data_IF_360525597129
#
_entry.id   IF_360525597129
#
_cell.length_a   1.000
_cell.length_b   1.000
_cell.length_c   1.000
_cell.angle_alpha   90.00
_cell.angle_beta   90.00
_cell.angle_gamma   90.00
#
_symmetry.space_group_name_H-M   'P 1'
#
loop_
_entity.id
_entity.type
_entity.pdbx_description
1 polymer ?
#
# COMPACT_ATOMS: atom_id res chain seq x y z
N UNK A 1 -11.90 -19.63 -24.03
CA UNK A 1 -12.19 -18.22 -25.05
C UNK A 1 -10.95 -17.36 -25.19
N UNK A 2 -10.91 -17.07 -26.15
CA UNK A 2 -9.73 -16.01 -26.37
C UNK A 2 -10.10 -14.58 -26.00
N UNK A 3 -9.36 -14.61 -25.25
CA UNK A 3 -9.10 -12.65 -24.70
C UNK A 3 -8.85 -12.11 -25.65
N UNK A 4 -9.88 -11.71 -26.38
CA UNK A 4 -9.30 -10.32 -27.22
C UNK A 4 -8.36 -9.08 -26.26
N UNK A 5 -7.10 -9.38 -26.13
CA UNK A 5 -6.69 -8.06 -25.64
C UNK A 5 -7.20 -6.36 -26.14
N UNK A 6 -7.49 -5.67 -25.26
CA UNK A 6 -8.33 -4.37 -25.65
C UNK A 6 -7.31 -3.39 -26.45
N UNK A 7 -7.28 -2.87 -27.83
CA UNK A 7 -6.38 -1.98 -28.27
C UNK A 7 -5.40 -1.56 -27.75
N UNK A 8 -5.71 -0.69 -26.39
CA UNK A 8 -4.77 -0.39 -25.71
C UNK A 8 -3.86 -0.78 -24.86
N UNK A 9 -3.72 -1.71 -24.53
CA UNK A 9 -3.32 -3.11 -23.91
C UNK A 9 -1.98 -3.60 -25.36
N UNK A 10 -2.26 -3.85 -25.84
CA UNK A 10 -1.41 -3.60 -27.22
C UNK A 10 -0.43 -2.63 -27.87
N UNK A 11 -0.87 -1.54 -27.58
CA UNK A 11 0.00 -0.07 -27.91
C UNK A 11 0.93 0.29 -26.75
N UNK A 12 0.45 -0.31 -24.95
CA UNK A 12 1.40 -0.21 -24.30
C UNK A 12 1.94 -1.44 -24.08
N UNK A 13 1.80 -2.82 -24.59
CA UNK A 13 2.93 -3.60 -24.90
C UNK A 13 4.13 -3.67 -25.58
N UNK A 14 3.53 -3.09 -27.42
CA UNK A 14 4.23 -2.81 -28.07
C UNK A 14 5.31 -1.50 -27.63
N UNK A 15 4.60 -0.63 -26.94
CA UNK A 15 5.48 0.58 -26.14
C UNK A 15 6.81 -0.32 -24.98
N UNK A 16 6.16 -1.04 -24.20
CA UNK A 16 7.18 -1.71 -23.40
C UNK A 16 7.91 -2.55 -23.89
N UNK A 17 8.00 -2.94 -24.97
CA UNK A 17 8.50 -3.85 -25.59
C UNK A 17 9.65 -3.09 -27.02
N UNK A 18 9.33 -1.89 -27.23
CA UNK A 18 9.88 -1.04 -28.24
C UNK A 18 11.28 -0.56 -27.34
N UNK A 19 10.37 0.31 -26.08
CA UNK A 19 11.15 1.45 -25.28
C UNK A 19 11.11 0.47 -23.44
N UNK A 20 12.27 -0.61 -23.48
CA UNK A 20 12.26 -1.09 -21.94
C UNK A 20 12.90 -0.34 -21.14
N UNK A 21 12.31 -0.14 -19.95
CA UNK A 21 12.43 0.79 -19.20
C UNK A 21 12.28 1.99 -18.96
N UNK A 22 11.16 2.05 -20.05
CA UNK A 22 10.45 3.80 -20.18
C UNK A 22 9.30 3.96 -19.48
N UNK A 23 9.22 5.18 -18.46
CA UNK A 23 7.77 4.89 -17.84
C UNK A 23 7.61 6.48 -17.13
N UNK A 24 6.84 6.91 -17.24
CA UNK A 24 6.33 8.61 -16.35
C UNK A 24 4.67 8.32 -15.73
N UNK A 25 4.71 8.82 -14.70
CA UNK A 25 3.19 8.41 -14.37
C UNK A 25 2.74 9.36 -14.52
N UNK A 26 1.32 9.19 -15.17
CA UNK A 26 0.80 10.49 -15.87
C UNK A 26 -0.25 10.40 -14.95
N UNK A 27 -0.35 10.90 -13.51
CA UNK A 27 -1.29 10.78 -12.62
C UNK A 27 -2.54 10.58 -12.93
N UNK A 28 -3.00 9.37 -13.58
CA UNK A 28 -4.14 9.32 -14.41
C UNK A 28 -5.76 8.88 -13.35
N UNK A 29 -4.88 8.20 -11.82
CA UNK A 29 -5.59 8.04 -11.19
C UNK A 29 -6.03 6.24 -11.10
N UNK A 30 -5.64 5.53 -12.33
CA UNK A 30 -6.03 4.45 -12.62
C UNK A 30 -5.57 2.89 -11.75
N UNK A 31 -4.52 3.11 -11.20
CA UNK A 31 -3.88 2.13 -10.32
C UNK A 31 -5.00 2.27 -8.96
N UNK A 32 -5.32 4.03 -8.69
CA UNK A 32 -6.16 4.03 -7.74
C UNK A 32 -7.32 3.64 -7.61
N UNK A 33 -7.87 3.03 -8.65
CA UNK A 33 -9.64 2.23 -9.08
C UNK A 33 -9.19 0.70 -8.88
N UNK A 34 -7.70 0.16 -8.77
CA UNK A 34 -7.28 -1.30 -9.51
C UNK A 34 -7.23 -2.01 -8.38
N UNK A 35 -6.90 -1.26 -6.80
CA UNK A 35 -6.12 -2.21 -5.69
C UNK A 35 -6.78 -1.81 -4.67
N UNK A 36 -6.90 -2.11 -3.78
CA UNK A 36 -6.94 -1.95 -2.44
C UNK A 36 -5.23 -1.80 -2.11
N UNK A 37 -5.28 -0.32 -1.50
CA UNK A 37 -3.87 -0.18 -1.16
C UNK A 37 -3.67 -0.45 0.63
N UNK A 38 -2.75 -1.18 0.66
CA UNK A 38 -2.51 -1.97 2.13
C UNK A 38 -1.13 -1.24 2.47
N UNK A 39 -1.43 -0.65 3.86
CA UNK A 39 -0.40 0.39 4.26
C UNK A 39 0.63 -0.28 5.41
N UNK A 40 1.66 0.49 5.74
CA UNK A 40 2.18 0.28 7.15
C UNK A 40 1.78 1.80 7.96
N UNK A 41 2.26 1.39 9.08
CA UNK A 41 2.12 2.79 9.65
C UNK A 41 3.15 3.87 9.67
N UNK A 42 4.03 3.75 9.06
CA UNK A 42 4.89 4.84 8.59
C UNK A 42 4.20 5.48 7.05
N UNK A 43 3.55 4.78 6.30
CA UNK A 43 2.46 5.17 4.98
C UNK A 43 1.86 6.49 5.57
N UNK A 44 1.19 5.77 7.12
CA UNK A 44 -0.16 6.16 7.08
C UNK A 44 0.80 7.95 8.11
N UNK A 45 1.71 7.75 8.60
CA UNK A 45 2.66 8.73 9.43
C UNK A 45 3.06 9.83 8.20
N UNK A 46 3.39 9.67 7.48
CA UNK A 46 3.82 10.63 6.23
C UNK A 46 2.40 11.12 5.82
N UNK A 47 1.13 10.64 5.56
CA UNK A 47 0.10 11.19 5.28
C UNK A 47 -0.78 12.47 5.95
N UNK A 48 -0.09 11.59 7.53
CA UNK A 48 -0.64 12.95 8.78
C UNK A 48 0.13 13.69 8.63
N UNK A 49 1.76 13.67 8.52
CA UNK A 49 2.54 15.09 8.49
C UNK A 49 2.80 15.47 7.61
N UNK A 50 2.55 15.53 6.48
CA UNK A 50 2.34 16.38 5.24
C UNK A 50 1.17 17.04 5.04
N UNK A 51 -0.36 16.12 5.23
CA UNK A 51 -1.40 16.60 4.96
C UNK A 51 -2.47 17.28 6.52
N UNK A 52 -2.13 17.16 7.38
CA UNK A 52 -2.81 17.18 8.64
C UNK A 52 -3.83 16.81 8.42
N UNK A 53 -4.34 15.16 8.14
CA UNK A 53 -5.41 14.48 7.54
C UNK A 53 -5.46 13.59 9.06
N UNK A 54 -6.64 13.67 9.95
CA UNK A 54 -6.65 12.67 10.64
C UNK A 54 -6.55 11.19 10.55
N UNK A 55 -6.11 9.74 11.19
CA UNK A 55 -6.04 9.26 10.42
C UNK A 55 -6.95 7.79 10.15
N UNK A 56 -8.05 8.16 11.09
CA UNK A 56 -9.19 7.61 10.56
C UNK A 56 -10.33 8.10 10.00
N UNK A 57 -10.03 9.25 8.63
CA UNK A 57 -10.78 10.07 7.89
C UNK A 57 -10.15 8.74 6.78
N UNK A 58 -8.68 8.95 6.64
CA UNK A 58 -8.39 7.73 5.47
C UNK A 58 -8.08 6.46 5.92
N UNK A 59 -7.71 5.64 7.00
CA UNK A 59 -7.45 4.39 7.15
C UNK A 59 -8.39 3.77 7.77
N UNK A 60 -8.59 2.33 7.14
CA UNK A 60 -9.55 1.36 7.70
C UNK A 60 -8.71 -0.51 7.53
N UNK A 61 -9.44 -1.01 8.16
CA UNK A 61 -8.98 -2.43 8.44
C UNK A 61 -9.99 -3.31 7.14
N UNK A 62 -9.35 -4.07 6.34
CA UNK A 62 -10.07 -4.60 5.22
C UNK A 62 -9.46 -6.45 5.66
N UNK A 63 -10.61 -7.06 4.90
CA UNK A 63 -10.36 -8.60 5.00
C UNK A 63 -9.78 -9.11 3.85
N UNK A 64 -8.54 -9.07 3.68
CA UNK A 64 -8.00 -10.06 2.30
C UNK A 64 -8.60 -11.17 2.37
N UNK A 65 -9.53 -11.85 1.19
CA UNK A 65 -9.79 -13.09 1.58
C UNK A 65 -8.15 -14.34 1.08
N UNK A 66 -7.45 -15.23 1.40
CA UNK A 66 -5.79 -15.83 1.24
C UNK A 66 -5.99 -16.43 -0.14
N UNK A 67 -7.19 -16.20 -0.70
CA UNK A 67 -7.01 -16.43 -2.46
C UNK A 67 -7.00 -15.55 -3.36
N UNK A 68 -6.78 -14.24 -2.29
CA UNK A 68 -6.74 -13.13 -3.44
C UNK A 68 -5.51 -12.72 -3.59
N UNK A 69 -4.62 -13.12 -5.06
CA UNK A 69 -3.59 -12.83 -5.52
C UNK A 69 -2.42 -12.68 -4.29
N UNK A 70 -1.05 -13.17 -5.13
CA UNK A 70 0.14 -13.33 -4.44
C UNK A 70 0.50 -11.86 -3.83
N UNK A 71 -0.33 -10.96 -4.41
CA UNK A 71 0.60 -9.49 -3.87
C UNK A 71 0.07 -9.11 -2.83
N UNK A 72 -1.18 -9.91 -1.98
CA UNK A 72 -1.27 -10.18 -0.42
C UNK A 72 -0.83 -11.22 0.56
N UNK A 73 -0.20 -12.11 -0.02
CA UNK A 73 0.92 -12.77 1.35
C UNK A 73 1.86 -12.32 1.49
N UNK A 74 1.98 -12.97 2.90
CA UNK A 74 2.89 -12.26 3.69
C UNK A 74 2.46 -10.85 4.27
N UNK A 75 1.35 -10.04 4.04
CA UNK A 75 1.23 -8.45 4.80
C UNK A 75 0.54 -9.16 6.61
N UNK A 76 1.09 -8.49 6.96
CA UNK A 76 0.69 -8.70 8.29
C UNK A 76 -0.76 -8.55 8.57
N UNK A 77 -1.46 -9.24 9.74
CA UNK A 77 -2.73 -9.18 9.78
C UNK A 77 -2.99 -8.94 11.18
N UNK A 78 -3.74 -7.54 11.55
CA UNK A 78 -3.81 -7.50 12.93
C UNK A 78 -5.53 -7.88 13.54
N UNK A 79 -5.51 -8.63 14.85
CA UNK A 79 -6.85 -8.93 15.07
C UNK A 79 -7.79 -6.99 15.16
N UNK A 80 -9.13 -7.42 14.49
CA UNK A 80 -9.52 -6.42 14.57
C UNK A 80 -11.15 -7.17 14.92
N UNK A 81 -12.11 -6.10 14.21
CA UNK A 81 -13.30 -6.22 14.41
C UNK A 81 -14.24 -8.18 14.59
N UNK A 82 -14.25 -8.30 15.57
CA UNK A 82 -15.06 -9.79 15.71
C UNK A 82 -13.55 -10.71 16.19
N UNK A 83 -12.38 -10.63 16.16
CA UNK A 83 -11.61 -10.71 16.05
C UNK A 83 -11.11 -11.32 15.22
N UNK A 84 -11.54 -11.13 14.12
CA UNK A 84 -10.88 -11.49 12.25
C UNK A 84 -9.37 -10.62 11.98
N UNK A 85 -8.46 -11.17 11.72
CA UNK A 85 -7.45 -11.13 10.92
C UNK A 85 -7.64 -10.00 9.87
N UNK A 86 -7.00 -8.87 9.94
CA UNK A 86 -7.10 -7.79 9.66
C UNK A 86 -6.43 -6.92 8.57
N UNK A 87 -6.25 -6.54 7.78
CA UNK A 87 -5.36 -5.86 6.78
C UNK A 87 -5.22 -4.16 6.81
N UNK A 88 -4.59 -3.36 7.66
CA UNK A 88 -4.57 -2.05 7.51
C UNK A 88 -4.15 -1.11 5.77
N UNK A 89 -5.52 -0.45 5.37
CA UNK A 89 -5.69 -0.09 3.90
C UNK A 89 -6.12 1.23 4.38
N UNK A 90 -5.74 2.03 2.99
CA UNK A 90 -6.22 3.08 2.82
C UNK A 90 -7.99 3.20 2.16
N UNK A 91 -8.83 3.72 2.85
CA UNK A 91 -10.24 3.60 2.76
C UNK A 91 -10.41 3.56 1.04
N UNK A 92 -11.50 3.27 1.04
CA UNK A 92 -12.16 3.43 -0.78
C UNK A 92 -13.51 4.34 -0.43
N UNK A 93 -13.38 4.88 -1.65
CA UNK A 93 -14.49 5.27 -1.67
C UNK A 93 -15.09 5.46 -3.69
N UNK A 94 -16.58 5.43 -3.57
CA UNK A 94 -16.64 4.54 -5.14
C UNK A 94 -16.15 3.63 -6.05
N UNK A 95 -15.17 2.54 -5.53
CA UNK A 95 -14.79 1.57 -6.05
C UNK A 95 -13.44 2.57 -6.50
N UNK A 96 -12.76 3.28 -5.31
CA UNK A 96 -11.26 3.96 -5.76
C UNK A 96 -10.59 4.52 -4.11
N UNK A 97 -9.40 4.73 -3.99
CA UNK A 97 -8.34 4.83 -3.07
C UNK A 97 -9.27 6.55 -2.78
N UNK A 98 -9.39 6.73 -1.37
CA UNK A 98 -10.28 7.92 -0.67
C UNK A 98 -9.66 9.02 -0.89
N UNK A 99 -8.15 8.81 -1.35
CA UNK A 99 -7.40 10.59 -2.02
C UNK A 99 -7.48 10.38 -3.47
N UNK A 100 -8.71 9.89 -4.30
CA UNK A 100 -8.43 9.86 -5.84
C UNK A 100 -9.46 10.89 -6.42
N UNK A 101 -9.31 12.27 -6.46
CA UNK A 101 -10.39 13.43 -6.93
C UNK A 101 -10.27 13.51 -8.50
N UNK A 102 -9.92 12.32 -9.57
CA UNK A 102 -9.64 12.41 -11.07
C UNK A 102 -8.23 12.42 -10.68
N UNK A 103 -7.47 12.93 -9.75
CA UNK A 103 -5.98 12.69 -9.07
C UNK A 103 -5.56 12.45 -7.98
N UNK A 104 -4.58 11.92 -7.63
CA UNK A 104 -3.99 11.62 -6.19
C UNK A 104 -3.76 12.81 -5.30
N UNK A 105 -4.50 13.16 -4.50
CA UNK A 105 -4.45 14.26 -3.77
C UNK A 105 -2.92 14.29 -2.80
N UNK A 106 -2.96 13.26 -2.30
CA UNK A 106 -2.05 12.76 -1.48
C UNK A 106 -0.44 12.60 -2.40
N UNK A 107 -0.18 12.92 -3.63
CA UNK A 107 0.47 12.94 -4.50
C UNK A 107 2.25 12.76 -3.72
N UNK A 108 2.25 13.79 -2.97
CA UNK A 108 3.84 13.88 -2.49
C UNK A 108 3.95 12.72 -1.43
N UNK A 109 2.79 12.54 -0.37
CA UNK A 109 2.76 11.49 0.89
C UNK A 109 2.39 9.96 0.34
N UNK A 110 2.47 9.93 -0.78
CA UNK A 110 1.97 8.38 -1.27
C UNK A 110 2.16 7.52 -0.83
N UNK A 111 2.02 6.00 -0.42
CA UNK A 111 2.48 4.83 0.09
C UNK A 111 3.42 4.38 -0.72
N UNK A 112 4.46 3.66 0.03
CA UNK A 112 5.33 3.30 -0.91
C UNK A 112 4.98 2.14 -1.69
N UNK A 113 4.13 1.34 -1.37
CA UNK A 113 3.31 0.25 -2.83
C UNK A 113 3.26 1.00 -3.93
N UNK A 114 2.32 2.85 -3.61
CA UNK A 114 2.05 3.42 -4.68
C UNK A 114 3.16 3.95 -5.64
N UNK A 115 4.01 4.43 -5.05
CA UNK A 115 5.77 5.28 -5.61
C UNK A 115 5.94 3.40 -6.28
N UNK A 116 6.27 2.72 -5.57
CA UNK A 116 7.20 1.59 -6.17
C UNK A 116 6.39 0.93 -7.53
N UNK A 117 5.15 1.30 -8.10
CA UNK A 117 4.01 0.88 -8.82
C UNK A 117 4.63 1.99 -10.17
N UNK A 118 4.76 0.81 -11.15
CA UNK A 118 4.60 -0.27 -11.92
C UNK A 118 5.46 -1.35 -11.45
N UNK A 119 6.43 -1.63 -10.60
CA UNK A 119 7.32 -2.75 -10.15
C UNK A 119 6.50 -3.85 -8.96
N UNK A 120 6.81 -4.56 -8.88
CA UNK A 120 6.94 -5.66 -8.11
C UNK A 120 8.14 -6.06 -7.32
N UNK A 121 8.21 -5.84 -5.66
CA UNK A 121 9.55 -6.62 -4.92
C UNK A 121 9.46 -8.08 -5.48
N UNK A 122 10.68 -8.22 -5.34
CA UNK A 122 10.71 -9.71 -5.25
C UNK A 122 12.04 -10.37 -3.77
N UNK A 123 12.43 -9.05 -3.12
CA UNK A 123 13.44 -9.00 -2.05
C UNK A 123 14.89 -9.14 -2.51
N UNK A 124 15.50 -8.73 -1.74
CA UNK A 124 17.22 -8.79 -1.60
C UNK A 124 17.64 -7.37 -2.65
N UNK A 125 17.59 -7.62 -4.07
CA UNK A 125 18.09 -6.58 -5.27
C UNK A 125 17.49 -7.05 -6.45
N UNK A 126 16.10 -7.53 -6.42
CA UNK A 126 15.42 -7.99 -7.41
C UNK A 126 13.75 -7.38 -7.66
N UNK A 127 13.50 -6.94 -8.24
CA UNK A 127 12.01 -6.31 -9.03
C UNK A 127 11.81 -6.43 -10.24
N UNK A 128 10.72 -6.52 -10.51
CA UNK A 128 10.09 -6.74 -11.41
C UNK A 128 9.18 -5.91 -11.90
N UNK A 129 8.51 -6.21 -13.38
CA UNK A 129 7.58 -5.08 -13.75
C UNK A 129 6.74 -5.40 -13.23
N UNK A 130 5.36 -5.43 -12.85
CA UNK A 130 4.01 -5.74 -12.91
C UNK A 130 3.28 -6.07 -13.98
N UNK A 131 2.77 -7.18 -14.34
CA UNK A 131 2.45 -7.69 -15.31
C UNK A 131 0.85 -6.96 -15.57
N UNK A 132 0.10 -6.55 -14.64
CA UNK A 132 -1.22 -6.13 -14.35
C UNK A 132 -1.00 -4.65 -14.87
N UNK A 133 0.32 -3.71 -14.83
CA UNK A 133 0.65 -2.41 -15.27
C UNK A 133 -0.08 -2.30 -16.76
N UNK A 134 0.29 -3.23 -17.98
CA UNK A 134 -0.04 -2.94 -18.62
C UNK A 134 -1.52 -2.96 -19.13
N UNK A 135 -2.62 -3.94 -18.17
CA UNK A 135 -3.85 -3.65 -18.39
C UNK A 135 -4.37 -1.95 -17.36
N UNK A 136 -3.34 -1.76 -16.55
CA UNK A 136 -3.83 -0.71 -15.89
C UNK A 136 -3.20 0.83 -15.91
N UNK A 137 -2.15 0.66 -15.98
CA UNK A 137 -1.07 2.12 -16.63
C UNK A 137 -0.95 2.39 -18.03
N UNK A 138 -1.37 3.75 -18.01
CA UNK A 138 -1.50 4.48 -19.24
C UNK A 138 -0.16 5.14 -19.34
N UNK A 139 1.51 4.48 -18.57
CA UNK A 139 2.33 5.56 -18.42
C UNK A 139 3.69 4.73 -18.84
N UNK A 140 3.54 3.21 -19.09
CA UNK A 140 4.30 2.50 -19.59
C UNK A 140 4.37 2.80 -20.60
N UNK A 141 6.03 2.60 -21.06
CA UNK A 141 6.77 3.27 -22.06
C UNK A 141 6.83 4.46 -22.71
N UNK A 142 6.25 5.28 -21.90
CA UNK A 142 6.63 6.97 -21.81
C UNK A 142 7.50 7.27 -20.97
N UNK A 143 7.42 8.81 -21.44
CA UNK A 143 8.60 9.66 -20.43
C UNK A 143 10.38 9.55 -20.57
N UNK A 144 11.12 9.48 -19.67
CA UNK A 144 12.36 9.02 -19.61
C UNK A 144 12.41 7.14 -19.07
N UNK A 145 13.78 6.96 -19.26
CA UNK A 145 14.16 5.29 -18.90
C UNK A 145 13.93 6.12 -16.97
N UNK A 146 13.58 4.86 -16.73
CA UNK A 146 13.49 4.50 -15.06
C UNK A 146 14.96 4.78 -14.34
N UNK A 147 14.95 5.48 -12.80
CA UNK A 147 15.91 5.24 -12.38
C UNK A 147 15.92 4.09 -11.58
N UNK A 148 16.63 3.52 -12.06
CA UNK A 148 16.35 1.95 -11.17
C UNK A 148 17.23 2.47 -10.01
N UNK A 149 17.93 2.68 -9.59
CA UNK A 149 18.56 3.28 -7.99
C UNK A 149 17.09 3.73 -7.22
N UNK A 150 16.29 5.10 -7.58
CA UNK A 150 15.61 5.33 -6.85
C UNK A 150 13.99 4.09 -6.57
N UNK A 151 14.10 3.55 -7.35
CA UNK A 151 13.10 2.12 -7.41
C UNK A 151 13.65 1.34 -6.18
N UNK A 152 14.73 0.93 -6.85
CA UNK A 152 15.49 0.09 -5.32
C UNK A 152 15.44 0.82 -4.38
N UNK A 153 16.31 2.11 -3.76
CA UNK A 153 16.07 2.90 -2.70
C UNK A 153 14.74 2.67 -2.00
N UNK A 154 13.30 2.87 -2.80
CA UNK A 154 11.86 3.00 -2.84
C UNK A 154 11.42 1.74 -1.73
N UNK A 155 12.18 1.03 -2.68
CA UNK A 155 11.70 -0.18 -2.12
C UNK A 155 12.45 -1.36 -1.01
N UNK A 156 13.22 -0.97 -0.86
CA UNK A 156 14.35 -1.13 0.03
C UNK A 156 13.78 -1.01 1.72
N UNK A 157 13.45 0.58 1.13
CA UNK A 157 12.76 1.28 2.06
C UNK A 157 11.16 0.19 2.70
N UNK A 158 10.29 0.47 1.55
CA UNK A 158 9.19 -0.47 1.66
C UNK A 158 9.31 -1.83 2.45
N UNK A 159 10.45 -2.39 2.41
CA UNK A 159 10.51 -3.69 3.16
C UNK A 159 10.91 -3.69 4.48
N UNK A 160 11.53 -2.74 4.67
CA UNK A 160 12.05 -2.23 6.09
C UNK A 160 11.23 -1.84 6.53
N UNK A 161 10.06 -0.96 6.26
CA UNK A 161 8.88 -0.40 6.96
C UNK A 161 7.58 -1.58 7.13
N UNK A 162 7.88 -2.82 6.13
CA UNK A 162 7.06 -3.74 6.35
C UNK A 162 7.22 -4.78 7.45
N UNK A 163 8.95 -4.78 7.66
CA UNK A 163 9.29 -5.42 8.88
C UNK A 163 8.83 -4.76 9.90
N UNK A 164 9.23 -3.44 10.13
CA UNK A 164 8.87 -3.01 11.14
C UNK A 164 7.33 -3.04 11.83
N UNK A 165 6.40 -2.42 10.56
CA UNK A 165 4.74 -3.22 10.87
C UNK A 165 4.72 -4.03 11.28
N UNK A 166 5.00 -5.09 10.88
CA UNK A 166 4.74 -6.98 11.25
C UNK A 166 5.01 -6.69 12.57
N UNK A 167 6.16 -6.23 13.57
CA UNK A 167 6.13 -5.98 15.11
C UNK A 167 5.18 -5.71 15.74
N UNK A 168 4.88 -4.07 15.14
CA UNK A 168 3.81 -3.41 15.74
C UNK A 168 2.63 -4.32 15.53
N UNK A 169 2.45 -5.15 14.26
CA UNK A 169 0.91 -5.98 14.88
C UNK A 169 1.11 -7.11 15.55
N UNK A 170 2.19 -7.71 15.54
CA UNK A 170 2.13 -8.63 16.59
C UNK A 170 2.37 -8.38 17.98
N UNK A 171 2.66 -7.21 18.30
CA UNK A 171 2.79 -6.18 19.39
C UNK A 171 1.41 -6.00 20.04
N UNK A 172 0.46 -5.22 18.82
CA UNK A 172 -1.27 -5.19 19.08
C UNK A 172 -2.13 -6.67 19.55
N UNK A 173 -1.64 -7.78 18.40
CA UNK A 173 -2.44 -9.04 18.16
C UNK A 173 -1.89 -9.93 20.19
N UNK A 174 -0.38 -9.64 20.59
CA UNK A 174 -0.68 -9.71 21.76
C UNK A 174 -1.38 -9.19 22.97
N UNK A 175 -1.63 -8.23 22.81
CA UNK A 175 -2.05 -7.16 23.75
C UNK A 175 -3.52 -7.52 23.74
N UNK A 176 -4.08 -7.76 22.50
CA UNK A 176 -5.42 -8.36 22.33
C UNK A 176 -5.99 -10.09 22.59
N UNK A 177 -4.72 -10.69 22.57
CA UNK A 177 -4.68 -12.08 23.28
C UNK A 177 -4.33 -11.98 24.67
N UNK A 178 -3.84 -11.35 25.59
CA UNK A 178 -3.71 -11.26 26.57
C UNK A 178 -5.11 -10.50 27.55
N UNK A 179 -6.26 -10.22 26.21
CA UNK A 179 -7.17 -8.95 26.84
C UNK A 179 -7.12 -7.56 27.48
N UNK A 180 -5.77 -7.08 26.78
CA UNK A 180 -5.48 -5.83 27.50
C UNK A 180 -6.07 -4.81 26.56
N UNK A 181 -6.43 -5.26 25.52
CA UNK A 181 -7.28 -4.44 24.57
C UNK A 181 -8.16 -4.77 24.21
N UNK A 182 -9.46 -4.13 23.53
CA UNK A 182 -10.68 -3.63 22.45
C UNK A 182 -10.31 -4.41 21.38
N UNK A 183 -10.47 -4.99 20.57
CA UNK A 183 -10.47 -5.58 19.15
C UNK A 183 -10.86 -4.88 18.38
N UNK A 184 -10.25 -3.98 17.32
CA UNK A 184 -11.51 -3.37 16.29
C UNK A 184 -10.03 -2.30 15.80
N UNK A 185 -10.61 -2.55 14.67
CA UNK A 185 -9.79 -1.01 13.60
C UNK A 185 -9.48 0.15 14.12
N UNK A 186 -10.30 0.70 14.65
CA UNK A 186 -10.41 2.49 15.33
C UNK A 186 -9.59 2.12 16.67
N UNK A 187 -9.49 1.12 17.25
CA UNK A 187 -8.31 0.62 18.41
C UNK A 187 -6.85 0.57 17.85
N UNK A 188 -6.80 -0.25 16.86
CA UNK A 188 -5.48 -0.31 16.33
C UNK A 188 -5.13 0.81 15.59
N UNK A 189 -5.63 1.62 15.05
CA UNK A 189 -5.11 2.60 14.71
C UNK A 189 -4.60 3.98 15.78
N UNK A 190 -5.20 3.86 16.52
CA UNK A 190 -4.77 4.44 17.77
C UNK A 190 -3.85 4.55 18.39
N UNK A 191 -3.33 2.60 18.76
CA UNK A 191 -2.42 1.99 18.89
C UNK A 191 -1.09 2.35 18.19
N UNK A 192 -1.59 2.62 16.53
CA UNK A 192 -0.21 2.62 15.76
C UNK A 192 -0.22 4.11 15.95
N UNK A 193 -0.54 5.56 15.76
CA UNK A 193 -0.74 6.77 15.42
C UNK A 193 -1.07 7.52 16.46
N UNK A 194 -1.16 7.27 17.61
CA UNK A 194 -1.68 8.04 18.61
C UNK A 194 -0.93 8.08 19.88
N UNK A 195 -0.27 9.27 20.17
CA UNK A 195 0.41 8.91 21.46
C UNK A 195 -0.80 8.96 22.56
N UNK A 196 -1.25 7.65 23.06
CA UNK A 196 -1.83 7.59 24.35
C UNK A 196 -1.01 7.31 25.50
N UNK A 197 -1.06 8.09 26.35
CA UNK A 197 -0.28 8.07 27.85
C UNK A 197 -0.88 6.37 28.50
N UNK A 198 -0.46 4.99 27.58
CA UNK A 198 -0.86 4.23 29.03
C UNK A 198 0.16 4.24 29.57
N UNK A 199 -0.23 5.09 30.84
CA UNK A 199 -0.01 4.47 32.50
C UNK A 199 1.42 4.21 32.49
N UNK A 200 1.75 5.43 33.42
CA UNK A 200 3.27 5.10 33.86
C UNK A 200 4.17 3.96 33.90
N UNK A 201 5.51 4.24 33.13
CA UNK A 201 6.39 3.36 32.92
C UNK A 201 6.74 3.92 34.56
N UNK A 202 6.15 2.27 35.53
CA UNK A 202 6.53 2.95 36.84
C UNK A 202 8.21 1.92 37.23
N UNK A 203 8.88 3.07 36.79
CA UNK A 203 10.44 2.91 37.38
C UNK A 203 10.22 3.02 39.08
N UNK A 204 10.04 2.00 39.36
CA UNK A 204 10.79 1.63 41.09
C UNK A 204 12.20 0.92 40.75
#
# INVERSE_FOLDING_TARGET
MKVKLHPSVLVRALRAALRPGHFECQRCGSCCSAYTVCVTDSDAKRIIDLYGIPPHNFLTGVIVPDEVAHTYTGIPRFIGERGRGMVLALKEKDGRCVFNDGECEVYPARPLNCRAFPFLWLGGNKFKLNPDALFICKGIGKGGKYNFKKVFEEMALLEKEWKHYGVLVEEWNTRVRSGNVVPSTRNFIRFLLEEEEWGTRDST
#
